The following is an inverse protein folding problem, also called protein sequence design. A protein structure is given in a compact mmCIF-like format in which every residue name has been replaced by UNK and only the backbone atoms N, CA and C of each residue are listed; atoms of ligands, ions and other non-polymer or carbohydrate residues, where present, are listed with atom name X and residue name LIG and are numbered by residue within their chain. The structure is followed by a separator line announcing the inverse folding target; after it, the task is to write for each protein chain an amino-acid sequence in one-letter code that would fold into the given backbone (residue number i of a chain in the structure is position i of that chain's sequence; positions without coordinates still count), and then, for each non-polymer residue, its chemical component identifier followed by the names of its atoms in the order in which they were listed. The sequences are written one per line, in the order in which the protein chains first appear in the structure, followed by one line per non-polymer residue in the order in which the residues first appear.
data_IF_419762594483
#
_entry.id   IF_419762594483
#
_cell.length_a   1.000
_cell.length_b   1.000
_cell.length_c   1.000
_cell.angle_alpha   90.00
_cell.angle_beta   90.00
_cell.angle_gamma   90.00
#
_symmetry.space_group_name_H-M   'P 1'
#
loop_
_entity.id
_entity.type
_entity.pdbx_description
1 polymer ?
#
# COMPACT_ATOMS: atom_id res chain seq x y z
N UNK A 1 -9.34 23.16 2.83
CA UNK A 1 -9.36 23.05 1.20
C UNK A 1 -11.05 22.83 1.15
N UNK A 2 -11.89 23.58 0.41
CA UNK A 2 -12.92 24.20 -0.34
C UNK A 2 -13.15 23.30 -0.72
N UNK A 3 -13.81 21.75 -0.35
CA UNK A 3 -14.05 20.56 -1.20
C UNK A 3 -15.45 21.53 -2.28
N UNK A 4 -15.76 20.87 -3.60
CA UNK A 4 -16.98 20.95 -4.32
C UNK A 4 -18.25 21.02 -3.43
N UNK A 5 -18.48 20.32 -2.44
CA UNK A 5 -19.62 20.26 -1.98
C UNK A 5 -19.90 21.57 -0.79
N UNK A 6 -18.76 21.88 0.07
CA UNK A 6 -18.76 23.46 0.56
C UNK A 6 -18.73 24.25 -0.46
N UNK A 7 -18.27 23.88 -1.49
CA UNK A 7 -18.59 25.91 -2.89
C UNK A 7 -19.85 25.57 -3.49
N UNK A 8 -20.45 24.29 -3.25
CA UNK A 8 -21.97 24.38 -4.35
C UNK A 8 -23.26 24.47 -2.95
N UNK A 9 -22.86 24.44 -1.67
CA UNK A 9 -23.66 25.23 -1.14
C UNK A 9 -23.38 26.27 -0.57
N UNK A 10 -21.88 27.29 -0.79
CA UNK A 10 -21.98 28.60 -0.66
C UNK A 10 -22.71 29.04 -1.15
N UNK A 11 -22.64 28.70 -3.12
CA UNK A 11 -22.97 29.25 -4.13
C UNK A 11 -24.77 29.83 -4.58
N UNK A 12 -25.14 29.11 -3.75
CA UNK A 12 -26.96 29.71 -3.07
C UNK A 12 -26.56 31.06 -2.56
N UNK A 13 -25.63 30.97 -1.41
CA UNK A 13 -25.95 32.07 -0.83
C UNK A 13 -25.18 33.26 -0.94
N UNK A 14 -25.05 33.81 -2.75
CA UNK A 14 -24.97 34.80 -3.54
C UNK A 14 -26.04 35.65 -3.24
N UNK A 15 -27.34 34.99 -3.59
CA UNK A 15 -28.34 35.72 -3.86
C UNK A 15 -29.46 35.68 -2.74
N UNK A 16 -30.19 36.86 -2.53
CA UNK A 16 -31.27 36.96 -1.81
C UNK A 16 -32.32 36.13 -2.47
N UNK A 17 -33.50 35.96 -1.65
CA UNK A 17 -34.99 35.38 -1.67
C UNK A 17 -35.50 36.71 -3.09
N UNK A 18 -35.29 37.42 -3.82
CA UNK A 18 -35.96 38.24 -4.36
C UNK A 18 -34.53 37.74 -6.03
N UNK A 19 -33.46 37.66 -5.58
CA UNK A 19 -33.11 36.85 -6.91
C UNK A 19 -31.75 37.85 -6.38
N UNK A 20 -31.36 39.01 -6.06
CA UNK A 20 -30.58 40.33 -6.05
C UNK A 20 -29.16 39.65 -4.94
N UNK A 21 -27.94 40.67 -5.81
CA UNK A 21 -26.70 40.15 -5.38
C UNK A 21 -26.61 40.46 -3.66
N UNK A 22 -26.60 39.51 -2.52
CA UNK A 22 -25.87 39.62 -1.57
C UNK A 22 -25.30 40.71 -1.24
N UNK A 23 -24.87 41.63 0.09
CA UNK A 23 -23.41 42.25 0.68
C UNK A 23 -22.50 41.14 0.40
N UNK A 24 -21.41 41.72 0.64
CA UNK A 24 -20.31 40.92 0.85
C UNK A 24 -19.72 40.45 2.36
N UNK A 25 -20.82 41.24 3.10
CA UNK A 25 -20.46 40.94 4.97
C UNK A 25 -21.66 40.23 5.02
N UNK A 26 -23.17 39.87 4.25
CA UNK A 26 -24.33 38.91 4.97
C UNK A 26 -23.43 37.78 3.63
N UNK A 27 -22.81 37.74 2.96
CA UNK A 27 -22.37 36.37 2.14
C UNK A 27 -21.80 35.98 3.18
N UNK A 28 -20.42 36.56 3.45
CA UNK A 28 -19.58 36.12 4.68
C UNK A 28 -20.38 35.64 5.83
N UNK A 29 -20.85 36.15 6.68
CA UNK A 29 -21.78 35.56 7.58
C UNK A 29 -22.05 34.73 7.36
N UNK A 30 -23.13 34.02 6.23
CA UNK A 30 -23.36 33.08 5.53
C UNK A 30 -22.71 31.58 5.44
N UNK A 31 -21.72 32.04 4.67
CA UNK A 31 -20.45 31.25 4.38
C UNK A 31 -19.69 30.84 5.46
N UNK A 32 -19.50 31.29 6.15
CA UNK A 32 -18.71 31.53 7.66
C UNK A 32 -19.71 30.04 8.70
N UNK A 33 -21.24 30.61 8.34
CA UNK A 33 -22.27 29.28 9.03
C UNK A 33 -21.66 27.77 8.63
N UNK A 34 -21.89 28.31 7.25
CA UNK A 34 -21.68 26.68 6.24
C UNK A 34 -19.87 26.07 6.78
N UNK A 35 -18.96 26.96 6.66
CA UNK A 35 -17.37 26.83 6.71
C UNK A 35 -17.78 25.79 8.26
N UNK A 36 -18.35 26.34 9.44
CA UNK A 36 -18.24 25.67 10.90
C UNK A 36 -18.98 24.47 10.73
N UNK A 37 -19.93 23.99 9.94
CA UNK A 37 -20.23 22.83 10.05
C UNK A 37 -19.82 21.81 9.26
N UNK A 38 -19.11 22.11 7.95
CA UNK A 38 -17.93 21.05 7.15
C UNK A 38 -16.35 21.20 8.42
N UNK A 39 -16.06 22.44 8.44
CA UNK A 39 -14.31 22.30 8.96
C UNK A 39 -14.52 22.18 10.74
N UNK A 40 -15.72 22.21 11.03
CA UNK A 40 -15.52 21.86 12.72
C UNK A 40 -16.65 20.53 12.94
N UNK A 41 -18.18 20.93 13.07
CA UNK A 41 -18.85 19.67 13.17
C UNK A 41 -18.46 18.32 12.07
N UNK A 42 -18.72 18.03 11.10
CA UNK A 42 -18.35 16.91 9.60
C UNK A 42 -17.23 16.40 10.35
N UNK A 43 -16.21 17.51 10.39
CA UNK A 43 -14.32 17.05 10.50
C UNK A 43 -14.35 16.51 11.98
N UNK A 44 -15.17 17.12 13.08
CA UNK A 44 -15.12 16.49 14.39
C UNK A 44 -15.92 14.93 14.04
N UNK A 45 -17.03 15.12 13.34
CA UNK A 45 -17.57 13.43 13.38
C UNK A 45 -17.01 12.61 12.62
N UNK A 46 -16.21 13.20 11.57
CA UNK A 46 -15.26 11.93 10.45
C UNK A 46 -14.41 11.65 11.63
N UNK A 47 -13.63 13.11 12.40
CA UNK A 47 -12.18 12.43 13.23
C UNK A 47 -12.36 11.19 14.12
N UNK A 48 -13.62 11.74 14.69
CA UNK A 48 -13.95 10.63 15.79
C UNK A 48 -14.16 9.16 15.46
N UNK A 49 -15.15 9.14 14.44
CA UNK A 49 -15.63 7.89 13.71
C UNK A 49 -14.20 7.41 13.64
N UNK A 50 -13.31 7.58 12.51
CA UNK A 50 -12.06 6.75 12.17
C UNK A 50 -11.35 6.59 13.36
N UNK A 51 -11.39 7.07 14.42
CA UNK A 51 -10.82 6.97 15.71
C UNK A 51 -11.37 5.35 16.42
N UNK A 52 -12.75 5.52 16.20
CA UNK A 52 -13.76 4.71 16.65
C UNK A 52 -13.63 3.17 15.89
N UNK A 53 -13.97 3.51 14.80
CA UNK A 53 -13.26 2.19 13.89
C UNK A 53 -11.86 1.73 14.04
N UNK A 54 -10.52 2.39 14.04
CA UNK A 54 -9.27 1.88 14.11
C UNK A 54 -9.32 1.16 15.60
N UNK A 55 -9.99 1.97 17.30
CA UNK A 55 -10.10 1.27 18.08
C UNK A 55 -10.47 -0.45 18.39
N UNK A 56 -11.71 -0.67 16.99
CA UNK A 56 -12.69 -1.55 17.10
C UNK A 56 -12.04 -2.67 16.19
N UNK A 57 -11.02 -2.47 14.85
CA UNK A 57 -10.17 -3.10 14.50
C UNK A 57 -9.43 -3.22 15.53
N UNK A 58 -8.59 -3.29 16.01
CA UNK A 58 -7.59 -3.68 17.23
C UNK A 58 -8.29 -4.40 18.06
N UNK A 59 -9.26 -4.17 19.06
CA UNK A 59 -10.10 -5.42 19.49
C UNK A 59 -10.33 -6.05 18.73
N UNK A 60 -11.02 -6.47 17.35
CA UNK A 60 -10.99 -7.58 16.10
C UNK A 60 -10.18 -8.33 16.35
N UNK A 61 -8.87 -7.62 16.15
CA UNK A 61 -7.61 -8.68 15.84
C UNK A 61 -6.99 -9.36 17.20
N UNK A 62 -7.06 -8.45 18.45
CA UNK A 62 -6.93 -9.37 19.56
C UNK A 62 -7.98 -10.57 19.84
N UNK A 63 -9.21 -10.67 19.46
CA UNK A 63 -10.22 -10.99 19.44
C UNK A 63 -10.12 -12.25 18.82
N UNK A 64 -9.48 -11.96 17.62
CA UNK A 64 -9.28 -13.18 16.71
C UNK A 64 -7.71 -14.06 17.29
N UNK A 65 -6.93 -13.78 18.35
CA UNK A 65 -6.17 -14.40 18.46
C UNK A 65 -6.54 -15.77 19.70
N UNK A 66 -7.78 -15.11 20.25
CA UNK A 66 -8.15 -16.26 20.96
C UNK A 66 -8.78 -17.12 20.92
N UNK A 67 -9.21 -17.05 19.60
CA UNK A 67 -10.33 -18.12 18.23
C UNK A 67 -11.72 -18.06 19.38
N UNK A 68 -12.36 -19.53 19.28
CA UNK A 68 -13.42 -19.72 19.36
C UNK A 68 -13.36 -19.73 21.18
N UNK A 69 -12.42 -19.77 21.53
CA UNK A 69 -12.56 -19.60 23.48
C UNK A 69 -13.34 -18.79 24.27
N UNK A 70 -13.90 -17.23 23.43
CA UNK A 70 -14.80 -16.08 24.25
C UNK A 70 -16.05 -16.12 22.97
N UNK A 71 -17.02 -15.95 23.21
CA UNK A 71 -18.55 -15.25 22.48
C UNK A 71 -17.97 -13.60 22.27
N UNK A 72 -18.60 -12.86 21.35
CA UNK A 72 -18.73 -11.07 21.75
C UNK A 72 -19.80 -10.62 22.19
N UNK A 73 -19.76 -9.84 23.35
CA UNK A 73 -20.91 -9.27 23.40
C UNK A 73 -21.15 -7.86 23.27
N UNK A 74 -21.93 -7.10 22.55
CA UNK A 74 -22.06 -6.26 22.38
C UNK A 74 -22.71 -5.25 23.56
N UNK A 75 -21.85 -3.96 23.49
CA UNK A 75 -22.20 -2.98 25.10
C UNK A 75 -21.99 -1.32 24.19
N UNK A 76 -23.06 -1.15 25.16
CA UNK A 76 -23.53 0.47 25.27
C UNK A 76 -22.53 1.20 25.90
N UNK A 77 -22.43 2.60 26.16
CA UNK A 77 -21.67 3.33 27.23
C UNK A 77 -23.35 3.16 28.47
N UNK A 78 -24.72 3.06 28.42
CA UNK A 78 -25.37 3.01 29.13
C UNK A 78 -25.81 4.13 29.22
N UNK A 79 -25.61 5.71 28.66
CA UNK A 79 -25.84 6.83 29.12
C UNK A 79 -26.90 7.36 28.35
N UNK A 80 -27.32 8.44 28.63
CA UNK A 80 -29.22 9.37 27.72
C UNK A 80 -28.38 9.62 26.90
N UNK A 81 -27.61 9.68 26.26
CA UNK A 81 -26.70 9.58 24.69
C UNK A 81 -26.45 8.79 23.67
N UNK A 82 -26.77 7.47 24.25
CA UNK A 82 -27.11 6.22 23.72
C UNK A 82 -28.45 6.28 22.82
N UNK A 83 -28.26 5.94 21.44
CA UNK A 83 -29.33 6.07 20.57
C UNK A 83 -30.21 4.79 20.99
N UNK A 84 -31.41 5.13 21.05
CA UNK A 84 -32.15 3.76 21.63
C UNK A 84 -32.50 3.05 20.80
N UNK A 85 -31.96 2.94 19.90
CA UNK A 85 -32.17 1.91 18.77
C UNK A 85 -30.72 0.70 18.84
N UNK A 86 -29.67 1.71 19.08
CA UNK A 86 -28.33 1.08 19.67
C UNK A 86 -28.53 0.58 21.02
N UNK A 87 -29.42 1.14 21.91
CA UNK A 87 -29.43 0.77 23.27
C UNK A 87 -29.74 -0.72 23.39
N UNK A 88 -30.64 -1.01 22.11
CA UNK A 88 -31.92 -2.62 22.05
C UNK A 88 -30.35 -2.79 21.55
N UNK A 89 -29.24 -3.27 21.30
CA UNK A 89 -28.22 -3.98 21.14
C UNK A 89 -27.28 -4.38 22.74
N UNK A 90 -27.55 -3.45 23.43
CA UNK A 90 -26.69 -3.96 24.71
C UNK A 90 -26.84 -5.60 24.84
N UNK A 91 -25.89 -5.93 25.46
CA UNK A 91 -26.26 -7.40 25.49
C UNK A 91 -26.43 -8.30 24.26
N UNK A 92 -26.37 -7.99 23.23
CA UNK A 92 -26.33 -8.76 22.20
C UNK A 92 -25.22 -9.50 22.30
N UNK A 93 -25.59 -11.34 22.47
CA UNK A 93 -24.32 -12.23 22.60
C UNK A 93 -23.90 -13.08 21.53
N UNK A 94 -22.74 -13.11 20.78
CA UNK A 94 -22.93 -13.93 19.39
C UNK A 94 -21.68 -14.84 19.07
N UNK A 95 -21.51 -15.99 19.05
CA UNK A 95 -19.75 -16.60 18.03
C UNK A 95 -19.45 -15.38 17.75
N UNK A 96 -18.26 -15.21 17.67
CA UNK A 96 -17.16 -14.24 17.23
C UNK A 96 -17.41 -14.95 15.54
N UNK A 97 -17.60 -15.85 14.97
CA UNK A 97 -18.42 -16.08 13.53
C UNK A 97 -19.20 -16.16 13.00
N UNK A 98 -20.47 -15.10 13.73
CA UNK A 98 -21.44 -14.98 13.24
C UNK A 98 -21.42 -13.91 12.39
N UNK A 99 -22.32 -14.21 11.10
CA UNK A 99 -22.50 -12.43 10.33
C UNK A 99 -22.90 -11.75 10.66
N UNK A 100 -23.51 -11.95 12.03
CA UNK A 100 -23.78 -10.30 12.47
C UNK A 100 -22.46 -9.47 12.96
N UNK A 101 -22.09 -9.69 13.11
CA UNK A 101 -20.46 -9.39 13.38
C UNK A 101 -19.64 -8.57 11.83
N UNK A 102 -20.66 -9.02 10.70
CA UNK A 102 -19.82 -8.31 9.53
C UNK A 102 -20.62 -6.89 9.27
N UNK A 103 -21.72 -7.01 9.53
CA UNK A 103 -22.67 -6.01 9.54
C UNK A 103 -23.00 -4.82 10.68
N UNK A 104 -22.94 -5.26 11.78
CA UNK A 104 -23.25 -4.50 12.49
C UNK A 104 -22.23 -4.54 13.83
N UNK A 105 -21.13 -4.23 13.80
CA UNK A 105 -19.88 -4.01 14.34
C UNK A 105 -19.60 -2.81 14.14
N UNK A 106 -19.75 -2.36 15.69
CA UNK A 106 -19.47 -0.81 15.81
C UNK A 106 -18.26 -0.34 15.39
N UNK A 107 -18.61 1.06 14.68
CA UNK A 107 -19.07 1.70 15.36
C UNK A 107 -20.62 2.06 13.95
N UNK A 108 -21.78 2.30 14.71
CA UNK A 108 -22.74 1.76 13.47
C UNK A 108 -23.69 3.39 13.42
N UNK A 109 -22.85 4.38 13.37
CA UNK A 109 -23.13 5.80 13.18
C UNK A 109 -22.32 6.39 14.17
N UNK A 110 -22.28 7.75 13.26
CA UNK A 110 -21.49 8.99 13.79
C UNK A 110 -21.70 9.19 15.18
N UNK A 111 -20.43 9.84 16.12
CA UNK A 111 -20.30 9.41 17.33
C UNK A 111 -20.92 8.32 18.54
N UNK A 112 -20.75 7.17 17.49
CA UNK A 112 -21.56 5.68 18.38
C UNK A 112 -20.74 5.70 19.74
N UNK A 113 -21.21 4.99 20.60
CA UNK A 113 -20.97 5.09 22.18
C UNK A 113 -20.55 3.40 21.92
N UNK A 114 -20.76 2.31 21.35
CA UNK A 114 -21.15 1.44 21.71
C UNK A 114 -19.40 0.96 21.23
N UNK A 115 -19.87 -0.42 21.73
CA UNK A 115 -18.27 -1.28 21.85
C UNK A 115 -18.79 -2.61 21.96
N UNK A 116 -17.79 -3.66 21.21
CA UNK A 116 -17.90 -5.17 21.91
C UNK A 116 -16.69 -5.39 23.51
N UNK A 117 -16.78 -6.42 23.38
CA UNK A 117 -16.11 -7.33 24.57
C UNK A 117 -16.31 -8.52 24.22
N UNK A 118 -15.16 -9.84 24.98
CA UNK A 118 -15.39 -10.90 25.06
C UNK A 118 -15.81 -11.49 25.94
N UNK A 119 -16.95 -12.44 26.18
CA UNK A 119 -17.35 -12.97 27.48
C UNK A 119 -17.10 -14.57 27.21
N UNK A 120 -16.99 -14.83 28.85
CA UNK A 120 -17.72 -16.47 28.62
C UNK A 120 -18.64 -17.03 28.48
N UNK A 121 -18.67 -17.89 27.55
CA UNK A 121 -19.86 -18.89 27.18
C UNK A 121 -20.40 -19.44 27.87
N UNK A 122 -20.19 -19.54 29.38
CA UNK A 122 -20.99 -20.13 30.28
C UNK A 122 -21.82 -19.08 31.11
N UNK A 123 -21.01 -17.93 30.96
CA UNK A 123 -21.52 -17.14 32.12
C UNK A 123 -22.80 -16.08 31.11
N UNK A 124 -22.44 -15.79 30.26
CA UNK A 124 -23.58 -15.51 29.11
C UNK A 124 -24.08 -15.86 27.80
N UNK A 125 -25.66 -16.27 28.08
CA UNK A 125 -26.13 -16.80 27.35
C UNK A 125 -26.06 -16.00 25.48
N UNK A 126 -26.05 -17.07 24.76
CA UNK A 126 -25.92 -16.64 23.01
C UNK A 126 -27.85 -16.06 22.92
N UNK A 127 -27.27 -14.54 22.46
CA UNK A 127 -28.57 -14.26 21.80
C UNK A 127 -29.11 -15.31 20.39
N UNK A 128 -30.39 -15.44 19.79
CA UNK A 128 -30.90 -15.84 18.73
C UNK A 128 -30.43 -15.22 17.85
N UNK A 129 -30.11 -15.61 16.92
CA UNK A 129 -29.44 -15.31 15.18
C UNK A 129 -30.22 -14.09 14.75
N UNK A 130 -31.13 -14.63 14.32
CA UNK A 130 -32.41 -14.07 13.86
C UNK A 130 -32.99 -12.80 14.71
N UNK A 131 -33.27 -13.00 15.93
CA UNK A 131 -33.50 -11.86 16.87
C UNK A 131 -31.79 -10.78 16.85
N UNK A 132 -30.61 -11.46 17.09
CA UNK A 132 -29.53 -9.94 17.03
C UNK A 132 -29.85 -9.43 15.28
N UNK A 133 -29.42 -9.93 14.09
CA UNK A 133 -29.86 -9.48 13.10
C UNK A 133 -31.18 -8.42 12.96
N UNK A 134 -32.60 -8.85 13.72
CA UNK A 134 -33.49 -7.54 13.48
C UNK A 134 -33.04 -6.24 14.21
N UNK A 135 -32.37 -6.66 15.68
CA UNK A 135 -31.64 -5.56 16.20
C UNK A 135 -30.75 -5.25 15.37
N UNK A 136 -30.03 -5.24 14.39
CA UNK A 136 -29.02 -4.85 13.92
C UNK A 136 -29.42 -4.20 12.56
N UNK A 137 -30.37 -4.52 11.87
CA UNK A 137 -31.30 -4.22 10.54
C UNK A 137 -31.77 -2.59 11.77
N UNK A 138 -32.59 -2.63 12.54
CA UNK A 138 -33.28 -1.78 13.38
C UNK A 138 -31.94 -0.49 14.04
N UNK A 139 -31.10 -0.97 14.54
CA UNK A 139 -29.78 0.11 14.80
C UNK A 139 -29.48 0.80 13.87
N UNK A 140 -29.29 0.34 12.48
CA UNK A 140 -28.99 0.83 11.73
C UNK A 140 -29.92 1.37 10.30
N UNK A 141 -31.02 0.73 10.37
CA UNK A 141 -31.99 1.21 9.87
C UNK A 141 -32.01 2.47 9.11
N UNK A 142 -31.82 3.42 10.21
CA UNK A 142 -32.08 4.70 9.15
C UNK A 142 -30.51 5.43 8.25
N UNK A 143 -29.44 4.46 8.17
CA UNK A 143 -28.49 4.50 7.45
C UNK A 143 -28.78 4.14 5.87
N UNK A 144 -29.60 5.47 5.13
CA UNK A 144 -29.79 4.55 4.23
C UNK A 144 -28.75 4.71 2.56
N UNK A 145 -27.39 4.87 3.18
CA UNK A 145 -26.39 4.83 2.59
C UNK A 145 -24.74 3.43 3.19
N UNK A 146 -25.89 2.95 3.89
CA UNK A 146 -25.23 1.87 4.44
C UNK A 146 -23.55 2.04 4.16
N UNK A 147 -23.19 2.98 5.03
CA UNK A 147 -21.94 3.45 5.72
C UNK A 147 -21.40 3.11 6.94
N UNK A 148 -22.45 2.83 7.64
CA UNK A 148 -22.04 1.58 8.68
C UNK A 148 -22.13 0.66 9.31
N UNK A 149 -22.21 -0.48 7.46
CA UNK A 149 -22.81 -1.72 7.83
C UNK A 149 -21.33 -2.07 7.49
N UNK A 150 -20.58 -1.86 8.55
CA UNK A 150 -19.33 -2.72 7.79
C UNK A 150 -18.67 -3.14 9.24
N UNK A 151 -17.48 -4.07 9.30
CA UNK A 151 -16.42 -4.48 10.03
C UNK A 151 -15.16 -4.04 9.95
N UNK A 152 -14.38 -2.85 10.48
CA UNK A 152 -13.44 -2.19 10.47
C UNK A 152 -12.46 -3.09 10.45
N UNK A 153 -12.01 -4.23 11.36
CA UNK A 153 -11.19 -5.19 12.04
C UNK A 153 -11.11 -6.23 10.73
N UNK A 154 -12.47 -6.83 10.03
CA UNK A 154 -12.50 -7.94 9.08
C UNK A 154 -12.11 -7.07 7.95
N UNK A 155 -12.41 -5.86 7.52
CA UNK A 155 -11.87 -5.18 6.02
C UNK A 155 -11.02 -4.82 6.31
N UNK A 156 -9.92 -3.98 7.36
CA UNK A 156 -9.23 -3.90 7.71
C UNK A 156 -8.88 -2.25 7.41
N UNK A 157 -10.04 -1.62 7.52
CA UNK A 157 -10.35 -0.17 6.99
C UNK A 157 -10.77 0.29 8.16
N UNK A 158 -10.67 1.58 7.66
CA UNK A 158 -11.15 2.71 9.34
C UNK A 158 -12.60 3.49 8.79
N UNK A 159 -12.79 3.42 7.37
CA UNK A 159 -14.21 3.56 6.38
C UNK A 159 -14.44 3.04 5.43
N UNK A 160 -15.47 2.64 5.33
CA UNK A 160 -15.87 1.52 4.22
C UNK A 160 -15.39 1.73 2.18
N UNK A 161 -15.22 1.51 1.62
CA UNK A 161 -15.12 1.73 0.30
C UNK A 161 -16.00 2.56 -0.36
N UNK A 162 -17.15 2.27 0.62
CA UNK A 162 -18.61 3.43 -0.38
C UNK A 162 -18.57 3.96 0.57
N UNK A 163 -18.51 6.03 0.71
CA UNK A 163 -18.62 6.80 2.19
C UNK A 163 -18.99 7.96 1.29
N UNK A 164 -19.10 8.94 1.82
CA UNK A 164 -19.50 10.81 1.39
C UNK A 164 -18.75 11.27 0.43
N UNK A 165 -17.31 10.61 0.09
CA UNK A 165 -16.28 10.77 -0.53
C UNK A 165 -16.03 9.70 -1.71
N UNK A 166 -17.03 9.02 -1.78
CA UNK A 166 -16.77 7.68 -2.82
C UNK A 166 -18.26 7.79 -3.79
N UNK A 167 -17.89 6.95 -4.46
CA UNK A 167 -19.25 6.16 -5.57
C UNK A 167 -19.86 5.03 -4.47
N UNK A 168 -21.01 4.53 -5.08
CA UNK A 168 -21.57 3.20 -4.35
C UNK A 168 -20.72 1.89 -5.32
N UNK A 169 -20.63 2.45 -6.51
CA UNK A 169 -19.52 1.24 -7.32
C UNK A 169 -18.32 0.93 -6.81
N UNK A 170 -17.41 2.02 -5.62
CA UNK A 170 -16.05 1.96 -4.85
C UNK A 170 -16.04 0.60 -3.80
N UNK A 171 -17.32 0.12 -3.51
CA UNK A 171 -17.79 -0.90 -2.80
C UNK A 171 -17.21 -2.17 -3.03
N UNK A 172 -17.41 -2.39 -4.68
CA UNK A 172 -17.08 -3.87 -5.53
C UNK A 172 -16.08 -3.52 -6.62
N UNK A 173 -15.58 -2.71 -6.91
CA UNK A 173 -15.12 -2.25 -7.92
C UNK A 173 -13.28 -3.06 -7.97
N UNK A 174 -12.90 -3.68 -8.56
CA UNK A 174 -11.87 -4.01 -8.98
C UNK A 174 -10.17 -2.99 -7.94
N UNK A 175 -10.36 -2.16 -8.65
CA UNK A 175 -9.74 -1.07 -8.26
C UNK A 175 -9.17 -1.46 -6.34
N UNK A 176 -10.32 -0.65 -5.47
CA UNK A 176 -10.25 -0.77 -4.25
C UNK A 176 -9.92 -2.54 -3.64
N UNK A 177 -10.26 -3.59 -4.34
CA UNK A 177 -9.96 -4.81 -4.43
C UNK A 177 -8.83 -5.19 -4.68
N UNK A 178 -8.00 -4.79 -4.76
CA UNK A 178 -6.42 -4.97 -5.36
C UNK A 178 -6.23 -4.99 -6.58
N UNK A 179 -7.05 -5.73 -7.39
CA UNK A 179 -7.22 -6.12 -9.26
C UNK A 179 -6.98 -5.08 -9.82
N UNK A 180 -5.72 -4.73 -10.26
CA UNK A 180 -5.41 -3.74 -11.06
C UNK A 180 -5.08 -4.54 -12.60
N UNK A 181 -5.79 -5.38 -13.13
CA UNK A 181 -5.93 -5.42 -14.73
C UNK A 181 -6.47 -3.70 -15.34
N UNK A 182 -4.92 -3.49 -15.59
CA UNK A 182 -4.76 -2.23 -16.65
C UNK A 182 -6.11 -2.43 -17.75
N UNK A 183 -6.65 -3.05 -18.12
CA UNK A 183 -7.86 -3.18 -19.41
C UNK A 183 -9.09 -1.77 -19.36
N UNK A 184 -9.60 -1.70 -17.82
CA UNK A 184 -10.57 -0.81 -18.04
C UNK A 184 -10.68 -0.21 -16.54
N UNK A 185 -10.59 1.04 -16.58
CA UNK A 185 -10.73 2.24 -15.76
C UNK A 185 -11.52 2.95 -16.10
N UNK A 186 -12.83 3.79 -14.98
CA UNK A 186 -13.37 4.39 -15.77
C UNK A 186 -12.46 6.11 -15.92
N UNK A 187 -12.77 6.96 -16.31
CA UNK A 187 -11.90 8.61 -16.51
C UNK A 187 -13.23 9.34 -15.49
N UNK A 188 -12.77 9.32 -14.40
CA UNK A 188 -12.94 10.03 -13.30
C UNK A 188 -11.96 10.34 -12.52
N UNK A 189 -11.84 11.25 -11.95
CA UNK A 189 -10.74 12.23 -11.01
C UNK A 189 -10.32 10.90 -9.75
N UNK A 190 -11.83 10.64 -9.03
CA UNK A 190 -11.81 9.28 -8.40
C UNK A 190 -10.76 8.31 -8.43
N UNK A 191 -11.11 7.89 -9.72
CA UNK A 191 -10.73 6.31 -9.98
C UNK A 191 -9.21 6.77 -10.04
N UNK A 192 -8.99 7.93 -10.60
CA UNK A 192 -7.32 7.94 -11.18
C UNK A 192 -6.59 8.15 -9.67
N UNK A 193 -7.28 9.17 -8.95
CA UNK A 193 -6.59 9.24 -7.27
C UNK A 193 -6.42 8.09 -6.39
N UNK A 194 -7.80 7.20 -6.71
CA UNK A 194 -7.21 5.77 -6.32
C UNK A 194 -6.48 4.98 -6.68
N UNK A 195 -6.24 4.80 -7.57
CA UNK A 195 -4.94 4.15 -8.62
C UNK A 195 -3.74 4.64 -7.84
N UNK A 196 -3.27 5.79 -7.97
CA UNK A 196 -2.29 6.39 -7.18
C UNK A 196 -2.08 5.81 -5.91
N UNK A 197 -3.07 5.96 -5.32
CA UNK A 197 -3.11 5.84 -3.76
C UNK A 197 -2.63 4.71 -3.32
N UNK A 198 -3.72 3.19 -4.03
CA UNK A 198 -3.30 2.20 -4.01
C UNK A 198 -1.85 1.62 -4.29
N UNK A 199 -1.43 2.35 -5.51
CA UNK A 199 -0.38 1.91 -6.31
C UNK A 199 0.79 2.51 -4.75
N UNK A 200 1.11 3.51 -4.33
CA UNK A 200 1.77 3.50 -3.14
C UNK A 200 1.87 3.05 -1.91
N UNK A 201 0.58 2.18 -1.98
CA UNK A 201 0.27 1.57 -0.42
C UNK A 201 1.66 0.50 -0.79
N UNK A 202 1.51 -0.53 -2.28
CA UNK A 202 2.21 -1.30 -2.47
C UNK A 202 3.95 -1.32 -2.68
N UNK A 203 3.91 0.00 -3.25
CA UNK A 203 5.54 0.92 -2.65
C UNK A 203 6.00 1.27 -1.28
N UNK A 204 5.10 1.26 -0.41
CA UNK A 204 5.10 1.31 0.94
C UNK A 204 5.44 0.73 1.92
N UNK A 205 5.25 -0.56 1.17
CA UNK A 205 5.50 -2.27 2.33
C UNK A 205 6.71 -2.48 2.14
N UNK A 206 7.86 -2.65 3.62
CA UNK A 206 9.16 -2.77 3.37
C UNK A 206 9.65 -4.21 3.07
N UNK A 207 10.75 -4.13 2.55
CA UNK A 207 11.25 -5.17 1.82
C UNK A 207 11.32 -6.88 2.38
N UNK A 208 11.01 -6.91 3.77
CA UNK A 208 10.74 -7.91 4.18
C UNK A 208 9.32 -8.97 3.83
N UNK A 209 8.66 -7.69 3.78
CA UNK A 209 7.05 -7.84 3.33
C UNK A 209 7.22 -8.12 1.45
N UNK A 210 7.95 -6.89 0.87
CA UNK A 210 7.75 -7.29 -0.62
C UNK A 210 8.60 -8.62 -1.03
N UNK A 211 9.37 -9.21 -0.44
CA UNK A 211 9.91 -10.92 -1.05
C UNK A 211 9.18 -11.23 -0.77
N UNK A 212 8.29 -11.68 0.05
CA UNK A 212 7.35 -12.87 -0.09
C UNK A 212 6.38 -13.21 -1.12
N UNK A 213 6.30 -11.95 -2.05
CA UNK A 213 5.65 -11.97 -3.67
C UNK A 213 6.87 -13.52 -4.23
N UNK A 214 8.09 -13.52 -3.80
CA UNK A 214 8.32 -14.56 -4.68
C UNK A 214 8.02 -16.03 -4.01
N UNK A 215 7.68 -16.93 -4.90
CA UNK A 215 7.65 -18.31 -4.89
C UNK A 215 8.87 -18.80 -4.45
N UNK A 216 9.21 -20.02 -3.24
CA UNK A 216 9.75 -20.75 -2.87
C UNK A 216 10.15 -21.81 -3.75
N UNK A 217 9.30 -21.89 -5.05
CA UNK A 217 9.68 -23.19 -5.42
C UNK A 217 10.67 -22.85 -7.00
N UNK A 218 10.53 -21.48 -7.29
CA UNK A 218 11.60 -20.18 -8.63
C UNK A 218 12.56 -20.06 -8.06
N UNK A 219 12.14 -19.52 -6.77
CA UNK A 219 13.44 -18.33 -6.06
C UNK A 219 13.61 -18.55 -4.48
N UNK A 220 14.54 -18.24 -4.23
CA UNK A 220 15.43 -17.96 -3.39
C UNK A 220 15.47 -16.90 -2.85
N UNK A 221 14.64 -16.62 -1.19
CA UNK A 221 14.70 -15.28 -0.85
C UNK A 221 15.78 -14.75 -0.24
N UNK A 222 16.93 -14.64 -0.83
CA UNK A 222 18.73 -14.49 -0.70
C UNK A 222 19.20 -13.08 0.39
N UNK A 223 18.69 -11.83 0.85
CA UNK A 223 18.62 -10.83 0.91
C UNK A 223 17.30 -9.71 0.78
N UNK A 224 17.09 -9.47 2.41
CA UNK A 224 16.70 -7.88 2.40
C UNK A 224 17.83 -7.21 3.48
N UNK A 225 17.52 -5.77 2.63
CA UNK A 225 18.43 -4.75 3.15
C UNK A 225 18.86 -4.63 4.88
N UNK A 226 19.02 -4.06 5.42
CA UNK A 226 19.14 -3.82 7.18
C UNK A 226 17.97 -3.16 7.74
N UNK A 227 18.03 -1.72 6.04
CA UNK A 227 16.94 -0.65 6.40
C UNK A 227 15.67 -1.13 6.29
N UNK A 228 15.12 -2.17 5.80
CA UNK A 228 14.16 -2.67 4.69
C UNK A 228 13.40 -1.63 3.47
N UNK A 229 14.55 -1.42 2.93
CA UNK A 229 14.44 -0.63 1.74
C UNK A 229 14.65 -1.41 0.91
N UNK A 230 15.15 -2.62 0.21
CA UNK A 230 15.43 -3.10 -0.44
C UNK A 230 15.74 -4.76 -0.68
N UNK A 231 15.62 -5.44 -1.88
CA UNK A 231 15.43 -6.81 -1.82
C UNK A 231 16.49 -7.48 -2.75
N UNK A 232 16.93 -8.57 -1.99
CA UNK A 232 17.66 -10.02 -3.40
C UNK A 232 17.08 -11.26 -3.70
N UNK A 233 16.19 -11.23 -4.75
CA UNK A 233 15.51 -12.65 -5.09
C UNK A 233 16.62 -13.41 -5.72
N UNK A 234 17.06 -14.52 -5.72
CA UNK A 234 18.06 -15.39 -6.64
C UNK A 234 17.26 -16.76 -7.27
N UNK A 235 17.23 -17.02 -8.76
CA UNK A 235 16.91 -17.95 -8.91
C UNK A 235 17.22 -19.20 -8.43
N UNK A 236 16.66 -20.24 -8.27
CA UNK A 236 17.01 -21.32 -7.73
C UNK A 236 18.29 -22.18 -8.75
N UNK A 237 17.64 -21.65 -10.31
CA UNK A 237 18.69 -22.14 -11.33
C UNK A 237 20.18 -21.70 -11.23
N UNK A 238 19.96 -20.40 -11.15
CA UNK A 238 21.55 -19.71 -10.77
C UNK A 238 22.03 -20.11 -9.32
N UNK A 239 21.74 -20.61 -8.36
CA UNK A 239 22.55 -21.30 -7.14
C UNK A 239 23.11 -22.66 -7.80
N UNK A 240 21.99 -23.99 -8.57
CA UNK A 240 22.71 -24.36 -8.81
C UNK A 240 23.90 -24.24 -9.67
N UNK A 241 23.53 -23.35 -10.98
CA UNK A 241 24.94 -23.16 -11.78
C UNK A 241 26.47 -22.46 -10.59
N UNK A 242 26.11 -22.05 -9.79
CA UNK A 242 27.36 -21.47 -8.95
C UNK A 242 28.04 -22.78 -7.91
N UNK A 243 27.43 -24.00 -8.36
CA UNK A 243 27.88 -25.22 -7.63
C UNK A 243 28.53 -25.68 -8.62
N UNK A 244 28.81 -25.49 -9.83
CA UNK A 244 29.25 -26.05 -11.02
C UNK A 244 30.64 -26.28 -10.99
N UNK A 245 31.53 -25.15 -10.79
CA UNK A 245 32.72 -25.24 -10.08
C UNK A 245 33.17 -23.79 -9.84
N UNK A 246 34.54 -23.94 -9.16
CA UNK A 246 35.14 -22.90 -8.77
C UNK A 246 34.94 -21.29 -9.35
N UNK A 247 35.13 -21.63 -10.41
CA UNK A 247 35.28 -20.34 -11.37
C UNK A 247 33.45 -19.81 -11.27
N UNK A 248 32.79 -20.54 -11.68
CA UNK A 248 31.07 -20.01 -11.37
C UNK A 248 30.64 -19.65 -10.62
N UNK A 249 31.55 -20.70 -9.16
CA UNK A 249 31.19 -19.87 -7.88
C UNK A 249 31.60 -18.60 -7.54
N UNK A 250 32.81 -18.21 -8.02
CA UNK A 250 33.49 -17.13 -7.49
C UNK A 250 32.79 -15.83 -8.47
N UNK A 251 32.67 -16.17 -9.63
CA UNK A 251 31.06 -15.01 -9.97
C UNK A 251 29.89 -15.31 -9.09
N UNK A 252 29.57 -16.23 -9.36
CA UNK A 252 27.99 -16.10 -8.36
C UNK A 252 28.79 -14.96 -7.06
N UNK A 253 29.66 -15.21 -6.43
CA UNK A 253 30.29 -14.63 -5.19
C UNK A 253 29.68 -13.15 -5.61
N UNK A 254 30.33 -12.92 -6.68
CA UNK A 254 30.91 -11.41 -7.00
C UNK A 254 29.56 -10.51 -6.93
N UNK A 255 29.05 -11.16 -8.31
CA UNK A 255 27.59 -10.65 -8.33
C UNK A 255 26.93 -10.69 -7.45
N UNK A 256 26.64 -11.41 -6.24
CA UNK A 256 25.93 -11.34 -5.57
C UNK A 256 26.40 -10.30 -4.55
N UNK A 257 27.61 -10.04 -4.38
CA UNK A 257 27.45 -8.92 -3.88
C UNK A 257 27.34 -7.37 -4.34
N UNK A 258 27.34 -7.03 -5.52
CA UNK A 258 26.70 -6.29 -6.31
C UNK A 258 25.23 -6.10 -6.11
N UNK A 259 24.58 -7.47 -6.07
CA UNK A 259 22.97 -7.31 -5.80
C UNK A 259 22.71 -6.60 -4.39
N UNK A 260 23.93 -7.29 -4.03
CA UNK A 260 23.66 -6.80 -2.49
C UNK A 260 23.25 -5.12 -1.78
N UNK A 261 24.76 -4.48 -2.84
CA UNK A 261 24.90 -3.12 -2.89
C UNK A 261 23.77 -2.61 -3.53
N UNK A 262 23.06 -2.69 -4.38
CA UNK A 262 21.66 -1.93 -4.95
C UNK A 262 20.78 -2.63 -4.17
N UNK A 263 20.38 -3.65 -3.45
CA UNK A 263 19.85 -4.09 -2.25
C UNK A 263 19.57 -2.45 -1.19
N UNK A 264 20.94 -2.57 -0.54
CA UNK A 264 21.18 -1.54 0.33
C UNK A 264 21.10 0.11 0.29
N UNK A 265 21.11 0.38 -1.56
CA UNK A 265 20.57 1.51 -2.10
C UNK A 265 19.29 1.51 -2.10
N UNK A 266 18.10 0.47 -2.00
CA UNK A 266 17.09 0.69 -2.39
C UNK A 266 16.05 0.41 -3.28
N UNK A 267 17.24 -0.46 -4.19
CA UNK A 267 16.31 -1.57 -5.06
C UNK A 267 16.25 -2.80 -4.62
N UNK A 268 15.07 -3.17 -5.44
CA UNK A 268 14.75 -4.54 -5.63
C UNK A 268 15.35 -5.56 -6.96
N UNK A 269 15.98 -6.25 -6.23
CA UNK A 269 16.91 -7.45 -7.30
C UNK A 269 16.60 -8.59 -7.15
N UNK A 270 15.93 -8.89 -8.85
CA UNK A 270 15.89 -10.56 -9.36
C UNK A 270 17.02 -11.02 -9.44
N UNK A 271 18.22 -11.51 -9.32
CA UNK A 271 19.01 -12.48 -9.85
C UNK A 271 19.24 -13.45 -10.40
N UNK A 272 19.25 -13.70 -12.15
CA UNK A 272 18.54 -14.64 -12.60
C UNK A 272 19.67 -15.60 -13.20
N UNK A 273 19.29 -16.88 -13.74
CA UNK A 273 20.05 -17.48 -14.50
C UNK A 273 20.65 -17.27 -15.21
N UNK A 274 22.16 -17.86 -15.77
CA UNK A 274 22.90 -17.53 -16.80
C UNK A 274 22.97 -18.69 -17.90
N UNK A 275 22.18 -19.55 -17.97
CA UNK A 275 22.09 -20.45 -19.18
C UNK A 275 20.52 -20.91 -19.43
N UNK A 276 20.39 -21.39 -20.65
CA UNK A 276 18.80 -21.35 -20.97
C UNK A 276 18.01 -20.49 -21.65
N UNK A 277 18.30 -19.42 -21.75
CA UNK A 277 17.46 -17.99 -22.22
C UNK A 277 17.60 -17.90 -23.50
N UNK A 278 16.34 -17.43 -24.10
CA UNK A 278 16.62 -16.75 -25.61
C UNK A 278 17.61 -15.72 -25.62
N UNK A 279 18.05 -15.66 -26.80
CA UNK A 279 19.06 -15.25 -27.52
C UNK A 279 18.90 -13.60 -27.19
N UNK A 280 19.70 -12.55 -26.74
CA UNK A 280 19.62 -11.38 -26.69
C UNK A 280 18.54 -11.17 -25.09
N UNK A 281 18.87 -12.64 -24.09
CA UNK A 281 18.73 -12.19 -22.87
C UNK A 281 19.50 -12.40 -21.56
N UNK A 282 20.98 -11.61 -21.80
CA UNK A 282 22.08 -12.52 -21.06
C UNK A 282 22.61 -11.69 -20.67
N UNK A 283 21.30 -10.94 -19.96
CA UNK A 283 21.43 -9.89 -18.26
C UNK A 283 21.72 -10.75 -17.39
N UNK A 284 22.14 -9.98 -16.77
CA UNK A 284 22.50 -10.72 -15.08
C UNK A 284 21.43 -11.14 -14.38
N UNK A 285 21.02 -9.42 -13.96
CA UNK A 285 19.57 -9.02 -13.01
C UNK A 285 18.64 -8.40 -13.65
N UNK A 286 17.34 -8.22 -13.08
CA UNK A 286 16.91 -6.84 -13.09
C UNK A 286 16.50 -6.27 -11.48
N UNK A 287 16.59 -5.27 -11.86
CA UNK A 287 16.53 -4.45 -10.77
C UNK A 287 15.55 -2.96 -10.67
N UNK A 288 14.96 -3.11 -9.82
CA UNK A 288 13.15 -2.00 -10.50
C UNK A 288 12.88 -2.57 -11.33
N UNK A 289 12.74 -3.69 -12.07
CA UNK A 289 12.38 -4.25 -13.39
C UNK A 289 13.21 -3.91 -14.90
N UNK A 290 14.09 -3.46 -14.44
CA UNK A 290 15.42 -2.92 -15.55
C UNK A 290 16.33 -3.88 -15.60
N UNK A 291 16.31 -4.22 -16.72
CA UNK A 291 17.16 -5.52 -17.24
C UNK A 291 18.18 -4.72 -17.38
N UNK A 292 19.58 -5.59 -16.45
CA UNK A 292 20.91 -5.43 -16.07
C UNK A 292 21.95 -6.01 -15.89
N UNK A 293 23.34 -5.42 -16.62
CA UNK A 293 24.16 -6.15 -16.61
C UNK A 293 25.18 -6.33 -15.67
N UNK A 294 26.07 -6.71 -14.67
CA UNK A 294 26.83 -6.34 -13.80
C UNK A 294 28.61 -6.41 -14.01
N UNK A 295 29.11 -5.68 -13.36
CA UNK A 295 30.45 -5.27 -14.02
C UNK A 295 31.42 -4.81 -13.05
N UNK A 296 32.15 -5.71 -12.43
CA UNK A 296 33.20 -5.49 -11.31
C UNK A 296 34.79 -4.95 -12.28
N UNK A 297 35.09 -3.70 -12.42
CA UNK A 297 35.90 -3.27 -12.40
C UNK A 297 37.05 -3.48 -11.59
N UNK A 298 37.90 -4.37 -12.24
CA UNK A 298 38.77 -4.90 -11.47
C UNK A 298 40.53 -4.54 -12.23
N UNK A 299 40.94 -4.08 -13.49
CA UNK A 299 41.99 -3.57 -14.04
C UNK A 299 41.58 -2.10 -14.84
N UNK A 300 41.99 -1.47 -15.51
CA UNK A 300 42.64 -0.67 -15.78
C UNK A 300 41.29 -0.15 -16.74
N UNK A 301 40.43 1.31 -16.54
CA UNK A 301 39.39 1.49 -17.33
C UNK A 301 38.72 1.62 -18.72
N UNK A 302 39.91 0.98 -19.65
CA UNK A 302 39.98 0.86 -20.99
C UNK A 302 38.65 -0.12 -20.87
N UNK A 303 38.44 -1.18 -20.54
CA UNK A 303 37.60 -1.88 -20.67
C UNK A 303 35.48 -1.53 -20.57
N UNK A 304 35.56 -0.53 -20.10
CA UNK A 304 34.48 0.43 -19.27
C UNK A 304 33.72 0.30 -20.08
N UNK A 305 34.09 1.20 -21.72
CA UNK A 305 32.91 1.43 -22.78
C UNK A 305 32.87 0.35 -23.50
N UNK A 306 33.47 -0.90 -24.03
CA UNK A 306 33.75 -2.12 -24.09
C UNK A 306 32.19 -2.88 -23.59
N UNK A 307 32.46 -2.77 -22.04
CA UNK A 307 31.42 -3.30 -21.09
C UNK A 307 30.40 -2.81 -21.78
N UNK A 308 30.29 -1.57 -21.37
CA UNK A 308 28.75 -0.79 -21.33
C UNK A 308 28.56 -1.28 -22.79
N UNK A 309 29.13 -0.87 -24.07
CA UNK A 309 28.72 -1.56 -25.34
C UNK A 309 27.86 -2.73 -25.50
N UNK A 310 28.75 -4.03 -25.17
CA UNK A 310 27.96 -5.34 -25.11
C UNK A 310 27.04 -4.95 -24.19
N UNK A 311 26.76 -4.85 -22.98
CA UNK A 311 25.73 -4.88 -21.93
C UNK A 311 24.14 -3.75 -22.89
N UNK A 312 24.57 -2.47 -23.26
CA UNK A 312 23.49 -2.38 -23.98
C UNK A 312 22.92 -2.38 -25.24
N UNK A 313 24.06 -2.94 -26.43
CA UNK A 313 23.74 -3.18 -27.22
C UNK A 313 23.54 -4.71 -28.19
N UNK A 314 24.12 -6.04 -27.00
CA UNK A 314 24.41 -7.23 -27.52
C UNK A 314 23.68 -8.22 -26.96
N UNK A 315 23.37 -7.61 -25.04
CA UNK A 315 22.94 -8.45 -24.53
C UNK A 315 21.61 -8.30 -24.13
N UNK A 316 20.76 -7.30 -24.41
CA UNK A 316 19.58 -7.06 -24.51
C UNK A 316 19.25 -5.89 -22.81
N UNK A 317 20.38 -5.87 -22.28
CA UNK A 317 20.37 -4.85 -21.02
C UNK A 317 19.89 -3.41 -21.24
N UNK A 318 19.28 -3.10 -20.59
CA UNK A 318 18.78 -1.71 -20.62
C UNK A 318 19.44 -0.67 -20.11
N UNK A 319 19.74 -1.48 -19.14
CA UNK A 319 20.85 -0.95 -17.64
C UNK A 319 22.38 -1.39 -17.79
N UNK A 320 23.71 -0.81 -17.30
CA UNK A 320 25.02 -1.75 -17.03
C UNK A 320 25.27 -0.85 -15.48
N UNK A 321 25.74 -2.13 -14.55
CA UNK A 321 26.00 -1.33 -13.25
C UNK A 321 27.28 -1.69 -13.11
N UNK A 322 28.33 -0.40 -12.70
CA UNK A 322 30.07 -0.60 -12.77
C UNK A 322 30.02 -0.86 -11.04
N UNK A 323 31.08 -1.72 -10.74
CA UNK A 323 31.91 -1.56 -10.09
C UNK A 323 32.84 -0.98 -9.94
N UNK A 324 33.58 0.13 -9.90
CA UNK A 324 34.92 0.48 -9.74
C UNK A 324 35.72 0.51 -8.80
N UNK A 325 37.23 0.98 -8.87
CA UNK A 325 37.61 0.05 -7.60
C UNK A 325 38.45 1.39 -7.15
N UNK A 326 38.36 2.40 -7.43
CA UNK A 326 38.76 4.01 -6.55
C UNK A 326 38.42 5.19 -7.27
N UNK A 327 38.71 6.05 -6.77
CA UNK A 327 38.53 7.49 -7.05
C UNK A 327 39.34 8.00 -8.63
N UNK A 328 40.32 7.57 -8.71
CA UNK A 328 41.04 7.63 -10.22
C UNK A 328 39.96 8.67 -11.07
N UNK A 329 40.61 9.33 -11.84
CA UNK A 329 39.62 10.44 -12.57
C UNK A 329 39.90 9.67 -14.16
N UNK A 330 40.52 8.58 -14.46
CA UNK A 330 40.55 7.62 -15.37
C UNK A 330 39.01 6.72 -15.65
N UNK A 331 38.69 6.48 -14.36
CA UNK A 331 37.35 5.63 -14.19
C UNK A 331 36.38 6.82 -14.58
N UNK A 332 36.24 8.02 -14.01
CA UNK A 332 34.98 8.66 -14.61
C UNK A 332 35.35 9.21 -15.95
N UNK A 333 36.52 9.74 -16.89
CA UNK A 333 36.79 9.50 -18.21
C UNK A 333 36.09 8.56 -18.82
N UNK A 334 36.24 7.11 -18.18
CA UNK A 334 36.02 6.04 -19.27
C UNK A 334 34.37 5.84 -19.30
N UNK A 335 33.63 6.51 -18.17
CA UNK A 335 32.36 6.14 -17.77
C UNK A 335 31.45 7.25 -18.28
N UNK A 336 32.25 8.77 -18.59
CA UNK A 336 31.63 10.13 -19.49
C UNK A 336 31.79 9.42 -20.80
N UNK A 337 32.90 8.61 -21.33
CA UNK A 337 33.06 8.64 -22.83
C UNK A 337 31.82 7.59 -23.03
N UNK A 338 31.52 6.07 -21.94
CA UNK A 338 30.54 4.97 -22.35
C UNK A 338 29.02 5.61 -22.22
N UNK A 339 28.92 6.45 -21.46
CA UNK A 339 27.97 7.66 -21.44
C UNK A 339 27.34 8.35 -22.72
N UNK A 340 28.63 9.35 -23.57
CA UNK A 340 28.68 9.61 -25.11
C UNK A 340 27.98 8.48 -25.69
N UNK A 341 28.85 7.21 -25.42
CA UNK A 341 28.97 6.32 -26.49
C UNK A 341 27.56 5.26 -26.60
N UNK A 342 26.97 5.10 -25.89
CA UNK A 342 25.64 4.11 -25.14
C UNK A 342 24.18 4.70 -25.70
N UNK A 343 23.71 4.13 -25.67
CA UNK A 343 21.95 4.48 -25.69
C UNK A 343 21.75 3.08 -24.55
N UNK A 344 20.89 3.63 -23.11
CA UNK A 344 20.18 2.86 -21.84
C UNK A 344 21.41 3.56 -20.81
N UNK A 345 21.04 2.98 -19.91
CA UNK A 345 21.24 3.67 -18.10
C UNK A 345 22.72 2.87 -17.84
N UNK A 346 23.47 3.95 -17.39
CA UNK A 346 25.01 3.43 -16.59
C UNK A 346 24.79 4.02 -15.36
N UNK A 347 24.46 2.98 -14.58
CA UNK A 347 25.04 2.61 -13.06
C UNK A 347 26.29 2.74 -12.35
N UNK A 348 27.00 3.40 -11.63
CA UNK A 348 28.14 3.05 -11.06
C UNK A 348 28.47 3.52 -9.71
N UNK A 349 28.94 2.89 -8.66
CA UNK A 349 29.47 2.54 -7.17
C UNK A 349 31.08 2.23 -7.32
N UNK A 350 31.22 2.93 -6.34
CA UNK A 350 32.90 2.85 -5.94
C UNK A 350 33.10 1.72 -4.83
N UNK A 351 33.60 0.80 -4.77
CA UNK A 351 34.06 -0.37 -3.94
C UNK A 351 34.01 0.12 -2.34
N UNK A 352 34.84 1.12 -2.55
CA UNK A 352 34.66 1.84 -0.83
C UNK A 352 34.11 2.81 -0.07
N UNK A 353 33.32 3.13 -1.21
CA UNK A 353 32.23 3.91 -0.87
C UNK A 353 30.16 3.20 -0.76
N UNK A 354 30.39 1.89 -1.74
CA UNK A 354 29.13 0.84 -1.97
C UNK A 354 27.97 2.29 -2.05
N UNK A 355 27.79 3.56 -2.67
CA UNK A 355 26.96 3.93 -2.97
C UNK A 355 26.49 4.34 -4.24
N UNK A 356 25.79 3.94 -4.95
CA UNK A 356 25.07 3.76 -6.40
C UNK A 356 24.75 5.14 -6.77
N UNK A 357 24.74 5.41 -7.86
CA UNK A 357 25.33 6.70 -8.56
C UNK A 357 24.88 6.31 -10.06
N UNK A 358 23.96 7.16 -10.95
CA UNK A 358 23.76 6.86 -12.28
C UNK A 358 24.31 8.08 -12.87
N UNK A 359 24.91 7.68 -13.87
CA UNK A 359 25.17 8.96 -14.59
C UNK A 359 23.80 9.33 -15.66
N UNK A 360 23.71 10.97 -15.23
CA UNK A 360 22.43 11.18 -15.73
C UNK A 360 23.07 12.21 -17.41
N UNK A 361 22.68 12.09 -18.33
CA UNK A 361 22.55 13.08 -19.63
C UNK A 361 23.09 14.01 -19.20
#
# INVERSE_FOLDING_TARGET
MKTFHELNEAFPSLLDEDGNRKSFEQFLNDVQSIDSTYNANYLRAEYNFVQASAQMAAKWESFMQDGDRYNLQYRTAGDDKVRPEHAALDRVTLPITDPFWEEYYPPNGWNCRCTVVQVRKSKYPVTPHDEAMALGEEATGKDTKGIFRFNAGLEQKSVPDYNPYTIRRCRDCDIAKGKLKLAFIPDNELCAACRLIRAQKHENIGAAERILKYDEKTWERTYVSPKDIGLVATQLERIAEATASNAERSKFNKEMRMCKVLADNGHDVEYLQGVNRPARQTYDIRFDKVKADLKCVTGGAGNIVKYAKKALTKQGGEAVVFEIPTHDAKYYAALTEARRKCTGRIFFYIADEMVLKELKI
#
